data_IF_960308067103
#
_entry.id   IF_960308067103
#
_cell.length_a   1.000
_cell.length_b   1.000
_cell.length_c   1.000
_cell.angle_alpha   90.00
_cell.angle_beta   90.00
_cell.angle_gamma   90.00
#
_symmetry.space_group_name_H-M   'P 1'
#
loop_
_entity.id
_entity.type
_entity.pdbx_description
1 polymer ?
#
# COMPACT_ATOMS: atom_id res chain seq x y z
N UNK A 1 -34.40 -7.44 -19.72
CA UNK A 1 -33.69 -8.44 -19.60
C UNK A 1 -32.76 -7.81 -18.95
N UNK A 2 -32.65 -7.53 -18.49
CA UNK A 2 -31.53 -6.65 -17.52
C UNK A 2 -31.85 -6.78 -15.97
N UNK A 3 -31.03 -7.80 -15.36
CA UNK A 3 -31.00 -7.16 -14.05
C UNK A 3 -30.27 -8.71 -12.75
N UNK A 4 -30.00 -9.72 -13.76
CA UNK A 4 -29.09 -10.77 -13.01
C UNK A 4 -27.61 -10.90 -12.79
N UNK A 5 -26.86 -9.76 -13.63
CA UNK A 5 -25.29 -9.69 -13.43
C UNK A 5 -24.68 -9.11 -12.41
N UNK A 6 -25.54 -7.81 -11.91
CA UNK A 6 -24.95 -7.46 -10.79
C UNK A 6 -24.71 -7.62 -9.41
N UNK A 7 -25.64 -8.73 -9.13
CA UNK A 7 -25.45 -9.51 -8.08
C UNK A 7 -24.68 -10.17 -7.51
N UNK A 8 -23.87 -10.92 -8.56
CA UNK A 8 -22.51 -11.85 -8.13
C UNK A 8 -21.30 -11.49 -7.68
N UNK A 9 -21.14 -10.23 -7.23
CA UNK A 9 -20.24 -9.85 -7.02
C UNK A 9 -20.50 -8.80 -5.22
N UNK A 10 -21.46 -9.13 -4.77
CA UNK A 10 -21.85 -8.74 -3.76
C UNK A 10 -21.80 -9.84 -2.48
N UNK A 11 -21.93 -10.84 -3.04
CA UNK A 11 -22.02 -12.19 -2.28
C UNK A 11 -20.98 -12.79 -1.36
N UNK A 12 -19.42 -12.36 -1.55
CA UNK A 12 -18.81 -13.37 -1.36
C UNK A 12 -17.88 -12.67 -0.31
N UNK A 13 -18.32 -11.27 0.58
CA UNK A 13 -18.26 -10.61 1.43
C UNK A 13 -18.67 -10.78 2.45
N UNK A 14 -19.95 -11.50 2.73
CA UNK A 14 -20.38 -11.91 4.30
C UNK A 14 -19.62 -12.90 4.79
N UNK A 15 -18.53 -12.80 5.13
CA UNK A 15 -17.91 -13.93 6.25
C UNK A 15 -18.56 -13.23 7.33
N UNK A 16 -19.35 -14.12 7.96
CA UNK A 16 -20.21 -14.00 8.91
C UNK A 16 -19.09 -13.56 10.33
N UNK A 17 -19.26 -12.36 10.92
CA UNK A 17 -18.27 -11.83 12.21
C UNK A 17 -18.43 -12.61 13.25
N UNK A 18 -17.79 -13.66 13.47
CA UNK A 18 -17.75 -14.84 14.33
C UNK A 18 -17.00 -14.38 15.26
N UNK A 19 -17.32 -14.37 16.76
CA UNK A 19 -17.35 -13.88 17.84
C UNK A 19 -15.52 -14.74 18.55
N UNK A 20 -14.35 -14.28 18.62
CA UNK A 20 -13.18 -15.36 18.12
C UNK A 20 -12.98 -14.67 20.38
N UNK A 21 -12.77 -16.42 20.43
CA UNK A 21 -12.54 -16.34 22.27
C UNK A 21 -10.53 -16.19 22.22
N UNK A 22 -10.68 -15.69 23.87
CA UNK A 22 -9.13 -15.04 23.77
C UNK A 22 -8.02 -15.83 23.53
N UNK A 23 -8.37 -17.20 23.39
CA UNK A 23 -7.75 -18.44 22.90
C UNK A 23 -7.54 -18.45 21.97
N UNK A 24 -8.50 -17.75 21.12
CA UNK A 24 -8.10 -18.06 19.62
C UNK A 24 -7.18 -16.11 18.77
N UNK A 25 -7.16 -15.89 19.70
CA UNK A 25 -6.61 -14.12 19.37
C UNK A 25 -5.17 -14.39 19.52
N UNK A 26 -3.98 -13.99 18.93
CA UNK A 26 -2.62 -13.72 18.78
C UNK A 26 -2.27 -12.03 19.23
N UNK A 27 -1.65 -11.87 20.49
CA UNK A 27 -1.21 -10.47 20.13
C UNK A 27 0.47 -10.48 20.52
N UNK A 28 0.82 -9.08 19.45
CA UNK A 28 2.09 -8.86 18.96
C UNK A 28 2.17 -7.50 19.88
N UNK A 29 3.71 -7.39 19.83
CA UNK A 29 4.16 -6.09 19.89
C UNK A 29 5.20 -5.69 18.48
N UNK A 30 4.98 -4.45 17.65
CA UNK A 30 5.95 -3.99 17.01
C UNK A 30 5.85 -2.47 17.21
N UNK A 31 7.06 -2.24 16.83
CA UNK A 31 7.27 -0.61 17.65
C UNK A 31 6.81 -0.20 18.77
N UNK A 32 5.89 0.37 18.78
CA UNK A 32 5.13 1.40 19.39
C UNK A 32 3.73 0.64 19.95
N UNK A 33 3.30 -0.15 19.13
CA UNK A 33 2.06 -0.40 18.85
C UNK A 33 1.88 -2.56 18.94
N UNK A 34 0.78 -1.97 19.83
CA UNK A 34 0.38 -3.86 20.14
C UNK A 34 -0.89 -3.97 19.39
N UNK A 35 -1.15 -5.28 18.37
CA UNK A 35 -2.28 -5.44 17.28
C UNK A 35 -2.64 -7.27 17.98
N UNK A 36 -3.94 -7.35 18.08
CA UNK A 36 -4.27 -8.50 18.76
C UNK A 36 -5.32 -9.02 16.77
N UNK A 37 -4.99 -10.17 16.60
CA UNK A 37 -5.80 -10.92 15.58
C UNK A 37 -6.03 -12.20 15.59
N UNK A 38 -6.82 -12.95 14.91
CA UNK A 38 -6.91 -14.20 14.64
C UNK A 38 -5.92 -14.67 14.77
N UNK A 39 -5.33 -15.98 15.42
CA UNK A 39 -4.43 -17.34 14.82
C UNK A 39 -4.53 -17.62 13.64
N UNK A 40 -4.28 -17.56 12.32
CA UNK A 40 -4.51 -18.38 11.57
C UNK A 40 -3.37 -19.60 11.51
N UNK A 41 -2.91 -20.84 10.76
CA UNK A 41 -2.59 -21.45 11.23
C UNK A 41 -1.04 -21.25 9.77
N UNK A 42 -1.97 -20.52 9.14
CA UNK A 42 -0.64 -19.76 7.55
C UNK A 42 -1.24 -18.27 7.54
N UNK A 43 0.23 -17.37 7.11
CA UNK A 43 -0.63 -16.36 6.72
C UNK A 43 -0.15 -16.26 4.94
N UNK A 44 -1.58 -16.30 4.44
CA UNK A 44 -1.91 -15.90 3.36
C UNK A 44 -2.36 -15.07 2.75
N UNK A 45 -2.66 -14.73 2.01
CA UNK A 45 -3.60 -13.60 1.17
C UNK A 45 -5.23 -13.94 1.36
N UNK A 46 -5.54 -15.53 1.91
CA UNK A 46 -6.90 -16.02 1.94
C UNK A 46 -7.52 -15.97 3.29
N UNK A 47 -6.00 -15.49 4.72
CA UNK A 47 -6.36 -15.04 5.87
C UNK A 47 -7.30 -13.66 6.07
N UNK A 48 -8.27 -13.82 6.65
CA UNK A 48 -9.22 -12.34 6.94
C UNK A 48 -8.97 -11.57 7.41
N UNK A 49 -7.83 -11.88 8.05
CA UNK A 49 -7.12 -10.63 9.04
C UNK A 49 -5.98 -10.94 8.56
N UNK A 50 -4.47 -9.90 7.98
CA UNK A 50 -3.36 -10.36 7.84
C UNK A 50 -2.66 -9.50 8.62
N UNK A 51 -1.11 -10.49 8.97
CA UNK A 51 -0.26 -9.42 9.26
C UNK A 51 0.87 -10.91 9.38
N UNK A 52 1.50 -10.02 8.70
CA UNK A 52 3.43 -10.81 8.42
C UNK A 52 4.56 -10.09 8.95
N UNK A 53 5.15 -11.36 10.68
CA UNK A 53 6.46 -10.31 10.94
C UNK A 53 7.05 -10.13 10.17
N UNK A 54 7.72 -10.97 8.82
CA UNK A 54 8.57 -10.42 8.32
C UNK A 54 8.50 -9.15 7.81
N UNK A 55 7.79 -8.69 7.51
CA UNK A 55 7.28 -7.25 7.19
C UNK A 55 7.34 -6.09 8.27
N UNK A 56 8.41 -6.41 9.29
CA UNK A 56 8.21 -5.86 10.36
C UNK A 56 9.56 -4.27 9.86
N UNK A 57 10.54 -5.40 8.96
CA UNK A 57 11.30 -4.10 8.30
C UNK A 57 10.96 -3.11 7.46
N UNK A 58 9.82 -3.84 6.65
CA UNK A 58 9.75 -2.63 5.63
C UNK A 58 8.51 -1.82 6.74
N UNK A 59 7.93 -1.92 7.60
CA UNK A 59 6.79 -1.22 8.21
C UNK A 59 7.77 0.14 9.06
N UNK A 60 9.36 -0.23 9.61
CA UNK A 60 10.03 0.52 10.31
C UNK A 60 11.17 1.63 9.18
N UNK A 61 11.03 1.09 8.22
CA UNK A 61 11.63 1.99 6.77
C UNK A 61 10.48 2.76 6.34
N UNK A 62 9.31 2.19 6.48
CA UNK A 62 8.35 3.53 5.87
C UNK A 62 8.36 4.66 6.91
N UNK A 63 8.19 4.06 8.51
CA UNK A 63 7.96 5.38 9.44
C UNK A 63 9.20 6.64 9.12
N UNK A 64 10.28 5.81 9.05
CA UNK A 64 11.31 6.73 8.82
C UNK A 64 11.19 7.83 7.65
N UNK A 65 10.79 6.82 5.98
CA UNK A 65 10.65 7.91 4.95
C UNK A 65 9.62 8.56 5.46
N UNK A 66 8.51 8.25 5.32
CA UNK A 66 7.00 9.37 6.22
C UNK A 66 7.77 10.21 7.02
N UNK A 67 8.64 10.04 8.19
CA UNK A 67 8.83 11.49 9.18
C UNK A 67 10.06 12.07 8.30
N UNK A 68 10.70 11.59 7.80
CA UNK A 68 11.88 12.84 6.73
C UNK A 68 10.53 13.31 5.78
N UNK A 69 9.88 12.82 5.00
CA UNK A 69 9.08 13.53 3.90
C UNK A 69 7.92 14.50 5.24
N UNK A 70 7.22 14.07 6.01
CA UNK A 70 6.73 15.18 7.08
C UNK A 70 7.15 16.69 7.23
N UNK A 71 8.71 16.20 7.58
CA UNK A 71 9.70 17.32 7.74
C UNK A 71 10.08 18.24 6.60
N UNK A 72 9.94 17.29 5.61
CA UNK A 72 10.46 18.25 4.16
C UNK A 72 9.54 18.58 4.04
N UNK A 73 8.14 18.43 3.86
CA UNK A 73 6.91 19.04 3.63
C UNK A 73 6.44 20.29 4.80
N UNK A 74 6.96 19.71 5.93
CA UNK A 74 6.64 20.88 7.14
C UNK A 74 4.99 21.16 7.27
N UNK A 75 4.39 20.53 7.16
CA UNK A 75 3.10 20.31 7.43
C UNK A 75 2.49 19.08 8.12
N UNK A 76 1.02 19.27 8.39
CA UNK A 76 0.52 18.18 8.67
C UNK A 76 0.33 17.35 7.53
N UNK A 77 0.20 15.85 7.44
CA UNK A 77 -0.36 15.07 6.33
C UNK A 77 -1.35 13.72 6.66
N UNK A 78 -1.65 14.02 5.77
CA UNK A 78 -3.10 13.44 5.46
C UNK A 78 -2.31 11.74 4.79
N UNK A 79 -2.93 9.95 5.26
CA UNK A 79 -2.37 9.18 4.93
C UNK A 79 -3.26 8.00 4.93
N UNK A 80 -2.96 7.41 4.04
CA UNK A 80 -3.88 6.15 3.07
C UNK A 80 -3.18 4.97 3.50
N UNK A 81 -3.58 3.99 3.69
CA UNK A 81 -2.68 2.70 4.15
C UNK A 81 -3.84 1.86 3.68
N UNK A 82 -3.50 1.75 2.00
CA UNK A 82 -4.62 1.01 1.11
C UNK A 82 -5.47 -0.20 1.47
N UNK A 83 -4.11 -1.32 1.94
CA UNK A 83 -4.53 -2.24 2.08
C UNK A 83 -3.91 -3.04 3.85
N UNK A 84 -5.12 -2.38 4.65
CA UNK A 84 -5.04 -2.44 6.05
C UNK A 84 -4.43 -3.77 6.54
N UNK A 85 -5.11 -4.80 6.50
CA UNK A 85 -4.77 -6.09 6.56
C UNK A 85 -5.42 -6.04 8.69
N UNK A 86 -4.66 -6.75 9.11
CA UNK A 86 -4.52 -6.26 11.18
C UNK A 86 -4.41 -4.74 11.36
N UNK A 87 -4.48 -3.91 10.38
CA UNK A 87 -4.57 -2.19 10.74
C UNK A 87 -3.20 -1.88 10.98
N UNK A 88 -1.77 -2.74 11.41
CA UNK A 88 -0.96 -2.60 11.88
C UNK A 88 -0.04 -1.27 11.63
N UNK A 89 0.02 -1.10 10.19
CA UNK A 89 1.13 -0.11 9.16
C UNK A 89 0.19 1.47 9.53
N UNK A 90 -0.84 1.59 9.37
CA UNK A 90 -1.81 3.14 9.51
C UNK A 90 -1.71 3.04 10.80
N UNK A 91 -2.15 2.38 11.65
CA UNK A 91 -1.91 2.76 13.15
C UNK A 91 -0.10 2.96 13.73
N UNK A 92 0.97 2.02 13.20
CA UNK A 92 2.30 2.73 13.57
C UNK A 92 2.11 4.28 12.91
N UNK A 93 1.75 4.52 11.35
CA UNK A 93 1.76 5.81 11.02
C UNK A 93 1.02 6.99 12.22
N UNK A 94 0.59 6.93 12.81
CA UNK A 94 -0.50 7.69 13.74
C UNK A 94 0.15 7.99 14.93
N UNK A 95 0.64 6.50 15.29
CA UNK A 95 1.25 6.60 16.68
C UNK A 95 3.02 6.88 16.90
N UNK A 96 3.59 7.00 15.49
CA UNK A 96 4.92 6.93 15.97
C UNK A 96 5.61 8.39 14.80
N UNK A 97 4.54 8.70 14.46
CA UNK A 97 4.93 9.68 13.30
C UNK A 97 3.90 11.32 13.58
N UNK A 98 5.28 12.18 14.08
CA UNK A 98 4.29 13.36 14.45
C UNK A 98 4.18 14.43 13.41
N UNK A 99 3.05 14.76 13.53
CA UNK A 99 2.46 15.76 12.32
C UNK A 99 1.00 15.10 11.98
N UNK A 100 0.76 13.65 11.75
CA UNK A 100 0.00 13.04 11.20
C UNK A 100 -0.94 13.34 11.22
N UNK A 101 -2.14 14.11 10.24
CA UNK A 101 -3.56 14.12 10.41
C UNK A 101 -4.60 12.82 10.25
N UNK A 102 -5.04 13.07 9.90
CA UNK A 102 -6.04 12.11 9.26
C UNK A 102 -5.55 10.50 8.42
N UNK A 103 -5.80 9.60 9.20
CA UNK A 103 -4.81 8.18 8.62
C UNK A 103 -6.30 7.05 8.50
N UNK A 104 -6.48 6.73 7.02
CA UNK A 104 -7.77 6.50 6.30
C UNK A 104 -7.23 4.89 6.10
N UNK A 105 -7.45 3.70 6.66
CA UNK A 105 -6.97 2.60 6.83
C UNK A 105 -7.74 2.07 6.01
N UNK A 106 -7.71 1.31 4.53
CA UNK A 106 -8.74 0.44 3.79
C UNK A 106 -8.85 -1.07 3.75
N UNK A 107 -9.52 -1.74 4.21
CA UNK A 107 -9.63 -3.27 3.45
C UNK A 107 -11.18 -3.35 3.08
N UNK A 108 -10.80 -4.63 2.23
CA UNK A 108 -12.22 -5.03 1.86
C UNK A 108 -12.55 -6.23 2.19
N UNK A 109 -12.15 -6.78 3.39
CA UNK A 109 -12.85 -7.92 3.93
C UNK A 109 -13.37 -6.97 5.77
N UNK A 110 -14.23 -7.23 5.83
CA UNK A 110 -15.03 -6.63 7.37
C UNK A 110 -14.62 -7.19 8.65
N UNK A 111 -13.80 -8.42 8.34
CA UNK A 111 -13.28 -8.74 9.77
C UNK A 111 -12.18 -8.13 9.42
N UNK A 112 -10.82 -8.01 8.98
CA UNK A 112 -10.12 -6.76 8.86
C UNK A 112 -10.22 -5.34 9.35
N UNK A 113 -11.12 -4.95 8.68
CA UNK A 113 -12.03 -4.02 9.50
C UNK A 113 -11.92 -3.81 11.26
N UNK A 114 -12.70 -4.58 11.53
CA UNK A 114 -13.07 -4.67 12.42
C UNK A 114 -11.91 -4.54 13.67
N UNK A 115 -10.84 -5.96 13.18
CA UNK A 115 -9.66 -6.23 14.01
C UNK A 115 -9.04 -4.40 13.94
N UNK A 116 -9.15 -3.46 12.59
CA UNK A 116 -8.22 -2.37 12.95
C UNK A 116 -8.84 -1.55 13.77
N UNK A 117 -10.00 -1.97 13.88
CA UNK A 117 -10.80 -1.08 14.97
C UNK A 117 -10.26 -1.43 16.26
N UNK A 118 -10.11 -2.46 16.63
CA UNK A 118 -9.84 -3.06 17.66
C UNK A 118 -8.17 -2.43 18.21
N UNK A 119 -7.55 -2.74 17.12
CA UNK A 119 -6.20 -2.45 17.25
C UNK A 119 -5.90 -0.71 17.61
N UNK A 120 -7.03 -0.30 16.62
CA UNK A 120 -6.93 1.32 16.96
C UNK A 120 -7.08 2.07 18.17
N UNK A 121 -8.25 1.23 18.81
CA UNK A 121 -8.74 1.53 20.06
C UNK A 121 -7.59 1.22 21.23
N UNK A 122 -6.69 -0.54 21.26
CA UNK A 122 -5.93 -1.17 21.82
C UNK A 122 -5.06 -0.08 22.35
N UNK A 123 -4.33 1.05 21.39
CA UNK A 123 -3.15 1.71 20.72
C UNK A 123 -3.22 3.05 21.47
N UNK A 124 -4.52 3.43 21.85
CA UNK A 124 -5.20 4.61 21.84
C UNK A 124 -4.68 6.05 20.70
N UNK A 125 -5.04 5.22 19.69
CA UNK A 125 -5.15 5.93 18.50
C UNK A 125 -6.38 6.20 17.37
N UNK A 126 -6.87 7.52 16.62
CA UNK A 126 -7.94 7.52 15.58
C UNK A 126 -7.88 7.63 14.68
N UNK A 127 -8.25 6.64 14.00
CA UNK A 127 -8.46 6.43 12.51
C UNK A 127 -9.30 6.32 11.64
N UNK A 128 -9.35 6.28 10.58
CA UNK A 128 -10.62 6.00 9.96
C UNK A 128 -10.43 4.74 9.29
N UNK A 129 -11.48 4.05 9.07
CA UNK A 129 -11.55 2.74 8.60
C UNK A 129 -12.38 2.73 7.57
N UNK A 130 -12.30 2.34 6.22
CA UNK A 130 -13.07 2.25 4.95
C UNK A 130 -12.66 0.76 4.71
N UNK A 131 -14.23 0.45 3.81
CA UNK A 131 -14.09 -1.03 3.59
C UNK A 131 -14.39 -0.68 2.10
N UNK A 132 -13.46 -0.58 1.20
CA UNK A 132 -13.64 -0.54 -0.27
C UNK A 132 -12.88 -0.83 -0.80
N UNK A 133 -13.52 -1.37 -2.08
CA UNK A 133 -12.18 -1.87 -3.02
C UNK A 133 -11.44 -0.72 -3.55
N UNK A 134 -9.65 -0.85 -3.42
CA UNK A 134 -8.92 -0.30 -3.48
C UNK A 134 -9.04 1.12 -4.39
N UNK A 135 -9.36 0.90 -5.91
CA UNK A 135 -9.39 1.64 -6.77
C UNK A 135 -10.63 2.70 -6.19
N UNK A 136 -11.78 2.65 -5.81
CA UNK A 136 -12.84 2.76 -5.46
C UNK A 136 -12.47 4.14 -4.60
N UNK A 137 -11.58 3.49 -3.21
CA UNK A 137 -10.80 4.06 -2.14
C UNK A 137 -10.59 5.23 -2.41
N UNK A 138 -9.53 5.21 -3.80
CA UNK A 138 -8.80 6.26 -4.43
C UNK A 138 -9.31 7.07 -5.01
N UNK A 139 -9.77 6.52 -5.85
CA UNK A 139 -10.59 7.09 -6.59
C UNK A 139 -11.87 8.41 -6.15
N UNK A 140 -12.51 7.58 -5.29
CA UNK A 140 -13.60 8.62 -4.08
C UNK A 140 -12.66 9.91 -3.53
N UNK A 141 -12.06 9.89 -2.72
CA UNK A 141 -10.91 10.32 -1.89
C UNK A 141 -10.11 11.51 -3.26
N UNK A 142 -10.13 11.98 -3.41
CA UNK A 142 -9.09 13.00 -4.90
C UNK A 142 -8.90 13.75 -3.82
N UNK A 143 -7.27 14.08 -4.48
CA UNK A 143 -6.25 15.27 -3.68
C UNK A 143 -6.48 15.23 -1.95
N UNK A 144 -7.29 14.44 -1.28
CA UNK A 144 -7.24 13.81 0.02
C UNK A 144 -5.79 13.91 0.35
N UNK A 145 -5.38 12.92 0.13
CA UNK A 145 -4.46 12.12 0.59
C UNK A 145 -2.69 12.53 0.86
N UNK A 146 -2.16 12.96 0.97
CA UNK A 146 -0.31 13.52 1.10
C UNK A 146 0.49 12.51 0.66
N UNK A 147 -0.10 11.35 1.54
CA UNK A 147 0.62 9.65 1.54
C UNK A 147 -0.40 9.04 1.16
N UNK A 148 -0.10 7.85 -0.23
CA UNK A 148 -0.93 6.81 -0.50
C UNK A 148 0.29 5.80 -0.23
N UNK A 149 0.22 4.93 0.40
CA UNK A 149 1.01 3.43 0.62
C UNK A 149 -0.19 2.37 0.04
N UNK A 150 0.83 1.55 -0.97
CA UNK A 150 0.44 0.49 -1.78
C UNK A 150 0.94 -0.73 -1.35
N UNK A 151 0.60 -1.59 -0.52
CA UNK A 151 1.50 -2.67 0.24
C UNK A 151 0.39 -3.99 -0.33
N UNK A 152 0.07 -4.29 -1.08
CA UNK A 152 -0.76 -6.07 -1.56
C UNK A 152 0.08 -6.64 -1.18
N UNK A 153 -1.03 -8.14 -1.67
CA UNK A 153 -0.34 -8.91 -2.47
C UNK A 153 0.48 -8.87 -3.53
N UNK A 154 1.17 -9.41 -4.16
CA UNK A 154 1.80 -9.80 -5.53
C UNK A 154 2.26 -8.43 -5.93
N UNK A 155 1.32 -7.94 -6.72
CA UNK A 155 1.78 -6.44 -8.03
C UNK A 155 1.09 -5.34 -7.66
N UNK A 156 1.92 -3.70 -7.23
CA UNK A 156 0.59 -2.90 -6.95
C UNK A 156 -0.12 -2.29 -7.78
N UNK A 157 0.65 -2.76 -9.22
CA UNK A 157 0.33 -2.34 -10.79
C UNK A 157 -1.05 -1.82 -10.89
N UNK A 158 -2.16 -2.51 -10.47
CA UNK A 158 -3.94 -2.06 -10.57
C UNK A 158 -4.07 -0.60 -10.16
N UNK A 159 -3.39 -0.46 -9.14
CA UNK A 159 -4.01 0.47 -8.06
C UNK A 159 -3.09 1.73 -8.40
N UNK A 160 -1.44 1.82 -9.08
CA UNK A 160 -0.88 2.81 -9.32
C UNK A 160 -1.82 4.27 -10.04
N UNK A 161 -2.59 4.09 -11.42
CA UNK A 161 -3.24 4.75 -12.06
C UNK A 161 -4.40 5.80 -11.31
N UNK A 162 -4.64 4.93 -10.25
CA UNK A 162 -6.13 5.34 -9.59
C UNK A 162 -5.83 6.38 -8.46
N UNK A 163 -4.22 5.93 -7.74
CA UNK A 163 -3.51 6.92 -6.69
C UNK A 163 -2.85 7.75 -7.83
N UNK A 164 -2.43 7.67 -8.89
CA UNK A 164 -1.91 8.58 -10.06
C UNK A 164 -2.94 9.40 -9.97
N UNK A 165 -4.15 9.67 -9.97
CA UNK A 165 -5.48 10.22 -10.24
C UNK A 165 -5.58 11.27 -9.37
N UNK A 166 -5.72 10.58 -7.76
CA UNK A 166 -5.82 11.15 -6.77
C UNK A 166 -4.75 12.03 -6.03
N UNK A 167 -3.72 11.92 -6.50
CA UNK A 167 -2.49 12.23 -5.61
C UNK A 167 -2.07 13.99 -5.93
N UNK A 168 -1.88 14.37 -5.31
CA UNK A 168 -1.85 16.39 -5.56
C UNK A 168 -0.28 16.38 -5.71
N UNK A 169 0.15 17.60 -6.09
CA UNK A 169 1.27 18.06 -6.05
C UNK A 169 1.77 18.12 -4.82
N UNK A 170 3.43 17.49 -4.66
CA UNK A 170 4.14 17.40 -3.07
C UNK A 170 3.39 16.38 -2.45
N UNK A 171 2.79 15.13 -3.42
CA UNK A 171 3.18 13.93 -2.34
C UNK A 171 3.56 12.79 -2.38
N UNK A 172 3.12 11.81 -1.26
CA UNK A 172 4.64 10.39 -1.61
C UNK A 172 3.73 9.28 -1.97
N UNK A 173 3.80 8.76 -2.71
CA UNK A 173 3.57 7.40 -3.10
C UNK A 173 4.24 6.32 -2.60
N UNK A 174 3.76 5.40 -1.73
CA UNK A 174 5.28 4.43 -1.66
C UNK A 174 4.44 2.78 -2.31
N UNK A 175 4.67 1.86 -3.08
CA UNK A 175 4.62 0.98 -3.53
C UNK A 175 5.66 -0.28 -2.94
N UNK A 176 5.05 -1.40 -2.73
CA UNK A 176 5.79 -2.77 -2.48
C UNK A 176 5.05 -3.44 -3.23
N UNK A 177 5.62 -4.19 -3.99
CA UNK A 177 5.95 -5.09 -4.96
C UNK A 177 6.47 -6.64 -4.25
N UNK A 178 5.98 -7.30 -4.13
CA UNK A 178 6.08 -9.34 -3.20
C UNK A 178 5.98 -9.95 -4.83
N UNK A 179 5.90 -9.88 -5.86
CA UNK A 179 6.21 -10.52 -7.23
C UNK A 179 7.15 -10.23 -7.96
N UNK A 180 8.05 -10.56 -6.84
CA UNK A 180 10.03 -10.59 -7.21
C UNK A 180 10.32 -11.71 -8.52
N UNK A 181 9.92 -12.40 -8.43
CA UNK A 181 9.61 -13.41 -9.55
C UNK A 181 9.22 -13.10 -11.11
N UNK A 182 8.31 -12.11 -11.25
CA UNK A 182 8.35 -11.52 -12.18
C UNK A 182 9.05 -10.54 -12.38
N UNK A 183 8.96 -8.99 -11.51
CA UNK A 183 10.38 -8.00 -11.87
C UNK A 183 11.86 -8.30 -12.23
N UNK A 184 11.99 -9.97 -11.04
CA UNK A 184 13.67 -10.01 -11.78
C UNK A 184 13.64 -10.87 -13.17
N UNK A 185 12.87 -11.06 -13.84
CA UNK A 185 12.77 -12.22 -15.00
C UNK A 185 12.49 -13.48 -15.07
N UNK A 186 12.19 -14.04 -13.74
CA UNK A 186 12.23 -15.53 -13.70
C UNK A 186 10.86 -15.80 -14.57
N UNK A 187 9.37 -15.24 -14.77
CA UNK A 187 8.80 -15.32 -15.69
C UNK A 187 8.59 -13.80 -15.96
N UNK A 188 8.71 -14.03 -17.93
CA UNK A 188 9.00 -12.66 -18.59
C UNK A 188 7.28 -12.15 -18.70
N UNK A 189 6.75 -13.36 -19.25
CA UNK A 189 5.05 -12.48 -19.52
C UNK A 189 4.51 -11.75 -18.83
N UNK A 190 4.07 -12.57 -17.10
CA UNK A 190 3.99 -11.98 -15.95
C UNK A 190 4.19 -10.10 -16.15
N UNK A 191 5.79 -9.81 -16.00
CA UNK A 191 6.27 -8.62 -15.89
C UNK A 191 5.89 -7.80 -17.27
N UNK A 192 6.09 -8.29 -18.23
CA UNK A 192 5.25 -7.25 -19.75
C UNK A 192 3.88 -7.26 -19.28
N UNK A 193 3.07 -7.92 -18.78
CA UNK A 193 1.49 -7.80 -18.72
C UNK A 193 1.15 -6.82 -17.45
N UNK A 194 1.77 -7.11 -16.52
CA UNK A 194 1.82 -6.16 -15.12
C UNK A 194 2.61 -4.87 -15.13
N UNK A 195 3.55 -4.67 -16.04
CA UNK A 195 4.35 -3.72 -15.72
C UNK A 195 4.84 -3.11 -17.53
N UNK A 196 4.21 -3.70 -18.24
CA UNK A 196 4.40 -3.02 -19.59
C UNK A 196 6.29 -2.91 -20.00
N UNK A 197 6.98 -3.63 -19.19
CA UNK A 197 8.34 -3.90 -19.16
C UNK A 197 9.03 -5.23 -19.10
N UNK A 198 9.89 -5.22 -20.28
CA UNK A 198 10.61 -6.57 -20.40
C UNK A 198 11.86 -6.64 -19.32
N UNK A 199 11.29 -7.61 -18.38
CA UNK A 199 12.84 -7.71 -17.24
C UNK A 199 13.78 -8.89 -17.79
N UNK A 200 14.61 -8.00 -16.86
CA UNK A 200 16.38 -9.00 -17.39
C UNK A 200 16.81 -9.77 -16.11
N UNK A 201 16.92 -11.30 -16.50
CA UNK A 201 17.11 -12.08 -15.44
C UNK A 201 18.89 -12.08 -15.00
N UNK A 202 19.33 -11.96 -14.24
CA UNK A 202 20.74 -11.25 -13.92
C UNK A 202 21.10 -11.44 -12.51
N UNK A 203 22.56 -11.06 -12.30
CA UNK A 203 22.95 -10.87 -10.56
C UNK A 203 22.40 -9.77 -10.17
N UNK A 204 22.06 -9.04 -11.05
CA UNK A 204 21.40 -7.49 -10.58
C UNK A 204 19.62 -7.21 -10.93
N UNK A 205 19.24 -8.35 -10.82
CA UNK A 205 17.45 -8.62 -11.43
C UNK A 205 16.95 -7.98 -10.03
N UNK A 206 17.46 -7.75 -9.28
CA UNK A 206 17.00 -6.58 -8.10
C UNK A 206 16.41 -5.45 -8.25
N UNK A 207 17.76 -4.89 -8.88
CA UNK A 207 17.77 -3.27 -9.44
C UNK A 207 16.74 -2.98 -10.49
N UNK A 208 16.85 -4.00 -11.44
CA UNK A 208 16.33 -4.13 -12.97
C UNK A 208 15.10 -3.93 -12.44
N UNK A 209 14.47 -4.84 -11.23
CA UNK A 209 13.20 -5.11 -11.16
C UNK A 209 12.52 -3.88 -10.53
N UNK A 210 13.29 -3.12 -9.39
CA UNK A 210 13.19 -1.75 -9.11
C UNK A 210 12.82 -0.65 -9.78
N UNK A 211 13.75 -0.64 -10.56
CA UNK A 211 13.74 -0.05 -11.96
C UNK A 211 12.54 -0.38 -12.88
N UNK A 212 12.21 -1.32 -12.99
CA UNK A 212 10.85 -1.54 -13.79
C UNK A 212 9.36 -1.02 -12.83
N UNK A 213 9.44 -1.39 -11.55
CA UNK A 213 8.29 -0.84 -11.08
C UNK A 213 8.40 1.11 -10.69
N UNK A 214 9.70 1.61 -10.81
CA UNK A 214 9.87 3.19 -10.86
C UNK A 214 9.24 3.72 -12.20
N UNK A 215 9.88 3.15 -13.36
CA UNK A 215 9.12 3.29 -14.55
C UNK A 215 7.58 3.25 -15.05
N UNK A 216 7.13 2.33 -14.63
CA UNK A 216 5.89 1.86 -14.60
C UNK A 216 4.78 2.83 -14.10
N UNK A 217 5.62 3.34 -12.53
CA UNK A 217 4.81 4.26 -11.85
C UNK A 217 4.92 5.64 -12.75
N UNK A 218 6.40 6.09 -13.13
CA UNK A 218 6.79 7.11 -14.11
C UNK A 218 5.96 7.42 -15.40
N UNK A 219 5.84 6.23 -16.03
CA UNK A 219 4.62 6.11 -17.15
C UNK A 219 3.30 6.66 -16.66
N UNK A 220 3.10 5.67 -15.78
CA UNK A 220 1.53 5.54 -15.53
C UNK A 220 0.69 7.05 -14.86
N UNK A 221 1.87 7.47 -14.77
CA UNK A 221 1.43 9.28 -13.72
C UNK A 221 1.71 10.23 -15.18
N UNK A 222 2.39 10.04 -15.84
CA UNK A 222 2.46 11.07 -17.06
C UNK A 222 1.49 11.50 -17.48
N UNK A 223 0.17 10.80 -17.80
CA UNK A 223 -0.80 11.10 -18.77
C UNK A 223 -1.44 12.41 -17.48
N UNK A 224 -1.08 12.12 -15.99
CA UNK A 224 -1.86 13.27 -14.97
C UNK A 224 -1.13 14.44 -15.41
N UNK A 225 0.22 14.87 -15.84
CA UNK A 225 0.96 15.86 -16.05
C UNK A 225 2.31 15.51 -14.59
N UNK A 226 2.24 14.60 -13.89
CA UNK A 226 3.07 14.29 -13.06
C UNK A 226 4.35 13.90 -12.80
N UNK A 227 5.27 14.20 -12.13
CA UNK A 227 6.62 13.33 -12.53
C UNK A 227 7.11 12.78 -10.89
N UNK A 228 7.85 11.86 -10.98
CA UNK A 228 8.25 11.35 -9.91
C UNK A 228 10.36 11.75 -9.25
N UNK A 229 9.98 11.89 -8.22
CA UNK A 229 11.12 12.14 -7.82
C UNK A 229 11.51 10.76 -6.68
N UNK A 230 12.49 9.84 -7.08
CA UNK A 230 12.96 8.80 -6.11
C UNK A 230 13.70 9.40 -4.80
N UNK A 231 12.87 9.42 -3.51
CA UNK A 231 13.60 9.51 -2.77
C UNK A 231 14.18 8.08 -2.13
N UNK A 232 13.70 7.15 -1.95
CA UNK A 232 13.76 5.64 -1.89
C UNK A 232 13.55 4.61 -2.31
N UNK A 233 14.50 3.59 -2.56
CA UNK A 233 14.03 2.22 -3.63
C UNK A 233 14.97 1.23 -2.66
N UNK A 234 14.07 0.28 -2.03
CA UNK A 234 14.90 -1.06 -1.57
C UNK A 234 13.94 -2.49 -2.48
N UNK A 235 15.29 -3.66 -2.09
CA UNK A 235 14.69 -4.79 -2.71
C UNK A 235 15.58 -5.60 -1.28
N UNK A 236 14.16 -6.10 -0.46
CA UNK A 236 14.54 -6.72 1.17
C UNK A 236 14.19 -8.04 0.64
N UNK A 237 14.87 -9.01 1.28
CA UNK A 237 14.12 -10.34 1.13
C UNK A 237 13.41 -10.93 -0.03
N UNK A 238 11.48 -11.25 0.07
CA UNK A 238 11.07 -11.03 -1.12
C UNK A 238 10.10 -10.15 -1.32
N UNK A 239 10.20 -8.54 -0.99
CA UNK A 239 9.69 -7.57 -2.09
C UNK A 239 10.42 -6.78 -2.65
N UNK A 240 10.27 -5.63 -3.21
CA UNK A 240 10.87 -4.20 -3.60
C UNK A 240 9.85 -3.46 -3.41
N UNK A 241 10.32 -2.13 -2.66
CA UNK A 241 9.75 -1.11 -1.98
C UNK A 241 10.37 0.27 -2.48
N UNK A 242 9.14 1.31 -2.75
CA UNK A 242 9.76 2.33 -3.74
C UNK A 242 8.98 3.66 -2.56
N UNK A 243 9.54 4.60 -2.35
CA UNK A 243 9.14 5.90 -2.18
C UNK A 243 9.21 6.73 -2.99
N UNK A 244 8.03 7.31 -3.92
CA UNK A 244 8.20 7.98 -4.65
C UNK A 244 7.45 9.44 -4.30
N UNK A 245 8.29 10.82 -4.48
CA UNK A 245 7.80 12.05 -4.46
C UNK A 245 7.19 12.67 -5.55
N UNK A 246 5.80 12.52 -5.74
CA UNK A 246 4.64 13.22 -6.83
C UNK A 246 4.95 14.55 -6.81
N UNK A 247 5.52 15.24 -8.40
CA UNK A 247 5.26 17.29 -8.47
C UNK A 247 4.13 16.77 -9.65
N UNK A 248 4.20 17.84 -10.28
CA UNK A 248 3.16 18.02 -11.15
C UNK A 248 3.37 19.38 -11.95
N UNK A 249 3.58 19.19 -13.17
CA UNK A 249 3.69 19.99 -14.00
C UNK A 249 4.42 19.64 -15.65
N UNK A 250 3.74 19.52 -16.79
CA UNK A 250 3.62 18.99 -18.28
C UNK A 250 5.49 19.03 -18.10
N UNK A 251 6.32 19.91 -18.67
CA UNK A 251 7.89 20.31 -19.15
C UNK A 251 8.30 19.49 -17.95
N UNK A 252 8.24 18.98 -16.65
CA UNK A 252 8.83 18.33 -16.36
C UNK A 252 8.58 17.35 -16.50
N UNK A 253 7.20 16.30 -16.44
CA UNK A 253 6.93 15.38 -16.86
C UNK A 253 7.64 15.11 -18.17
N UNK A 254 7.82 15.72 -19.33
CA UNK A 254 8.64 15.36 -20.37
C UNK A 254 10.07 14.87 -19.81
N UNK A 255 9.91 15.95 -19.19
CA UNK A 255 11.92 15.57 -18.74
C UNK A 255 12.02 14.46 -18.30
N UNK A 256 11.15 14.23 -17.23
CA UNK A 256 11.12 13.02 -16.57
C UNK A 256 10.82 11.33 -17.10
N UNK A 257 10.41 11.40 -18.15
CA UNK A 257 10.24 10.48 -19.10
C UNK A 257 12.23 9.99 -20.23
N UNK A 258 12.54 11.25 -19.96
CA UNK A 258 13.83 10.63 -21.21
C UNK A 258 15.24 9.91 -19.99
N UNK A 259 14.40 9.89 -18.62
CA UNK A 259 15.52 9.41 -18.14
C UNK A 259 15.39 7.57 -17.66
#
# INVERSE_FOLDING_TARGET
MENDQNNNYQNNYNTEIREYGEDELKIIEEGKVQIKFPDFDKVSSDAPVFYNPRMEFNRDNSILALQAYQREVDREINICDLFGGSGIRGIRYKKEIDGVGDVSINDISPLANEFTRINAELNDVEVEIDQREANNELRSNMGRFDVIDIDPFGTPSPFVDSAGYNLKRDSLLCLTATDTSCLCGTYEEPCIRKYNAQPYKSEYCHENGIRILIGFAALTLAKYQKYIEVKMSHSSEHYMRTYLKVRKGSKATDESLKN
#
